data_IF_558707373840
#
_entry.id   IF_558707373840
#
_cell.length_a   1.000
_cell.length_b   1.000
_cell.length_c   1.000
_cell.angle_alpha   90.00
_cell.angle_beta   90.00
_cell.angle_gamma   90.00
#
_symmetry.space_group_name_H-M   'P 1'
#
loop_
_entity.id
_entity.type
_entity.pdbx_description
1 polymer ?
#
# COMPACT_ATOMS: atom_id res chain seq x y z
N UNK A 1 16.07 -29.26 29.89
CA UNK A 1 16.46 -27.98 30.55
C UNK A 1 14.36 -27.61 29.74
N UNK A 2 13.91 -27.44 30.67
CA UNK A 2 12.05 -27.37 30.50
C UNK A 2 12.57 -25.63 30.66
N UNK A 3 12.58 -25.05 29.30
CA UNK A 3 12.47 -23.51 29.36
C UNK A 3 10.59 -23.23 29.13
N UNK A 4 10.38 -22.65 30.24
CA UNK A 4 9.13 -22.36 30.45
C UNK A 4 8.68 -21.55 29.17
N UNK A 5 7.31 -21.97 28.67
CA UNK A 5 6.89 -20.33 27.72
C UNK A 5 6.95 -18.81 27.95
N UNK A 6 7.95 -18.46 28.03
CA UNK A 6 7.89 -16.85 27.85
C UNK A 6 6.18 -16.03 27.90
N UNK A 7 6.16 -15.62 29.11
CA UNK A 7 4.54 -14.91 29.43
C UNK A 7 4.65 -13.63 28.08
N UNK A 8 5.42 -13.38 27.98
CA UNK A 8 6.04 -12.19 26.44
C UNK A 8 5.65 -12.44 25.56
N UNK A 9 5.66 -13.64 25.19
CA UNK A 9 5.69 -14.70 23.79
C UNK A 9 4.14 -15.06 23.45
N UNK A 10 3.63 -15.48 25.08
CA UNK A 10 1.94 -15.51 24.86
C UNK A 10 1.19 -14.30 24.84
N UNK A 11 1.34 -13.14 25.89
CA UNK A 11 0.81 -11.85 25.40
C UNK A 11 1.05 -10.84 24.00
N UNK A 12 2.18 -11.17 23.57
CA UNK A 12 2.56 -10.97 22.21
C UNK A 12 1.70 -11.26 21.11
N UNK A 13 1.14 -12.86 21.01
CA UNK A 13 0.50 -13.26 20.32
C UNK A 13 -1.06 -12.66 20.67
N UNK A 14 -1.66 -12.42 21.51
CA UNK A 14 -2.95 -11.58 21.64
C UNK A 14 -2.68 -9.97 20.94
N UNK A 15 -1.23 -9.53 20.31
CA UNK A 15 -1.26 -8.24 19.90
C UNK A 15 -1.44 -8.30 18.43
N UNK A 16 -1.64 -7.49 17.89
CA UNK A 16 -1.48 -6.79 16.22
C UNK A 16 -0.20 -7.75 15.67
N UNK A 17 -0.07 -7.78 14.56
CA UNK A 17 1.74 -8.43 14.59
C UNK A 17 1.96 -7.17 13.30
N UNK A 18 2.32 -5.87 13.32
CA UNK A 18 2.85 -5.06 12.28
C UNK A 18 3.72 -5.75 11.61
N UNK A 19 4.95 -6.70 12.02
CA UNK A 19 5.56 -7.06 10.60
C UNK A 19 5.08 -8.10 9.75
N UNK A 20 3.52 -8.35 9.81
CA UNK A 20 2.86 -9.24 8.80
C UNK A 20 2.56 -8.01 7.46
N UNK A 21 2.82 -6.67 7.41
CA UNK A 21 2.93 -5.58 6.48
C UNK A 21 4.11 -6.15 5.94
N UNK A 22 4.52 -6.56 4.32
CA UNK A 22 5.82 -6.72 3.76
C UNK A 22 6.58 -5.35 3.80
N UNK A 23 8.00 -5.87 4.43
CA UNK A 23 8.94 -4.69 4.45
C UNK A 23 9.07 -3.94 3.43
N UNK A 24 9.01 -4.34 2.13
CA UNK A 24 9.33 -3.93 1.17
C UNK A 24 7.78 -2.48 0.89
N UNK A 25 6.53 -2.99 1.21
CA UNK A 25 5.61 -1.92 1.26
C UNK A 25 5.52 -0.76 2.60
N UNK A 26 6.20 -1.10 3.64
CA UNK A 26 6.69 0.19 4.29
C UNK A 26 7.57 0.48 3.97
N UNK A 27 8.66 0.19 3.06
CA UNK A 27 10.19 1.06 2.44
C UNK A 27 9.37 2.12 1.58
N UNK A 28 8.56 1.29 0.20
CA UNK A 28 8.29 2.21 -0.46
C UNK A 28 6.87 3.65 0.13
N UNK A 29 6.38 3.10 0.67
CA UNK A 29 5.11 4.03 1.13
C UNK A 29 6.17 5.30 2.30
N UNK A 30 7.29 4.51 3.17
CA UNK A 30 7.79 5.34 3.70
C UNK A 30 8.70 6.77 2.59
N UNK A 31 9.13 5.84 1.62
CA UNK A 31 9.72 7.03 0.38
C UNK A 31 8.76 7.90 0.40
N UNK A 32 8.14 7.83 -0.42
CA UNK A 32 6.36 8.83 -0.67
C UNK A 32 6.46 9.49 0.51
N UNK A 33 6.03 9.42 1.42
CA UNK A 33 5.69 9.76 2.75
C UNK A 33 7.14 11.08 3.07
N UNK A 34 8.45 10.66 2.86
CA UNK A 34 9.47 11.43 3.11
C UNK A 34 9.36 12.19 1.79
N UNK A 35 8.54 12.15 0.54
CA UNK A 35 8.64 13.38 -0.84
C UNK A 35 8.15 14.03 -0.43
N UNK A 36 6.57 13.50 0.47
CA UNK A 36 5.35 14.31 1.09
C UNK A 36 5.67 15.42 2.16
N UNK A 37 6.41 15.14 2.83
CA UNK A 37 7.09 15.73 4.23
C UNK A 37 8.29 16.95 3.82
N UNK A 38 9.07 16.60 2.62
CA UNK A 38 9.56 17.31 1.58
C UNK A 38 8.91 18.71 1.12
N UNK A 39 7.94 18.91 0.82
CA UNK A 39 6.50 19.53 -0.11
C UNK A 39 6.56 19.98 0.93
N UNK A 40 5.72 19.68 2.35
CA UNK A 40 4.68 19.74 3.05
C UNK A 40 4.42 19.48 4.51
N UNK A 41 5.95 19.54 5.25
CA UNK A 41 6.00 18.69 6.50
C UNK A 41 5.23 17.36 6.58
N UNK A 42 5.74 17.01 7.69
CA UNK A 42 5.67 15.51 8.34
C UNK A 42 4.19 15.78 8.76
N UNK A 43 3.50 14.92 8.94
CA UNK A 43 2.03 14.45 9.59
C UNK A 43 1.50 15.72 9.41
N UNK A 44 1.07 16.39 8.25
CA UNK A 44 0.37 17.69 7.98
C UNK A 44 -0.70 17.60 7.95
N UNK A 45 -1.14 16.27 7.24
CA UNK A 45 -2.61 15.99 7.08
C UNK A 45 -3.16 15.85 8.86
N UNK A 46 -2.49 15.80 9.70
CA UNK A 46 -3.31 16.12 11.01
C UNK A 46 -3.92 17.51 11.78
N UNK A 47 -2.91 18.73 10.96
CA UNK A 47 -3.34 19.75 11.31
C UNK A 47 -4.47 20.54 10.00
N UNK A 48 -4.25 19.92 9.02
CA UNK A 48 -5.00 20.38 7.51
C UNK A 48 -5.95 18.71 7.15
N UNK A 49 -7.06 19.48 6.82
CA UNK A 49 -8.15 18.97 6.15
C UNK A 49 -7.99 18.13 4.85
N UNK A 50 -8.32 16.58 5.17
CA UNK A 50 -8.09 15.95 4.24
C UNK A 50 -9.20 14.90 3.28
N UNK A 51 -9.54 15.69 2.37
CA UNK A 51 -10.78 15.91 1.03
C UNK A 51 -10.54 14.44 0.71
N UNK A 52 -11.70 13.04 1.26
CA UNK A 52 -11.49 12.50 0.90
C UNK A 52 -11.43 11.77 -0.57
N UNK A 53 -12.38 12.50 -1.85
CA UNK A 53 -12.31 12.40 -3.18
C UNK A 53 -11.10 12.45 -3.54
N UNK A 54 -9.83 13.81 -3.32
CA UNK A 54 -8.66 14.11 -3.69
C UNK A 54 -8.43 12.98 -3.50
N UNK A 55 -7.79 12.46 -2.38
CA UNK A 55 -7.07 11.36 -1.77
C UNK A 55 -6.77 9.99 -2.92
N UNK A 56 -8.73 9.76 -2.95
CA UNK A 56 -9.30 8.35 -3.65
C UNK A 56 -8.64 8.64 -4.98
N UNK A 57 -9.15 9.62 -5.84
CA UNK A 57 -8.50 10.18 -7.15
C UNK A 57 -6.77 9.90 -7.16
N UNK A 58 -6.22 10.56 -5.90
CA UNK A 58 -5.04 10.41 -6.29
C UNK A 58 -3.97 9.01 -6.13
N UNK A 59 -4.68 8.15 -5.37
CA UNK A 59 -4.26 6.52 -5.43
C UNK A 59 -4.82 5.98 -6.72
N UNK A 60 -6.16 6.30 -7.19
CA UNK A 60 -5.99 5.61 -8.60
C UNK A 60 -5.43 5.79 -9.56
N UNK A 61 -4.85 7.14 -10.07
CA UNK A 61 -3.98 7.68 -10.85
C UNK A 61 -2.76 7.04 -10.87
N UNK A 62 -2.32 6.87 -9.57
CA UNK A 62 -1.00 6.15 -9.15
C UNK A 62 -0.91 4.18 -9.38
N UNK A 63 -2.30 4.15 -8.90
CA UNK A 63 -2.22 2.64 -9.33
C UNK A 63 -2.50 2.33 -11.11
N UNK A 64 -3.36 3.33 -11.58
CA UNK A 64 -3.39 3.39 -12.92
C UNK A 64 -2.16 3.11 -13.67
N UNK A 65 -1.80 4.69 -13.18
CA UNK A 65 0.24 4.53 -14.12
C UNK A 65 0.93 3.03 -14.17
N UNK A 66 0.69 2.70 -12.83
CA UNK A 66 1.54 1.15 -12.37
C UNK A 66 1.05 0.14 -13.06
N UNK A 67 -0.51 0.26 -12.83
CA UNK A 67 -0.85 -1.27 -13.90
C UNK A 67 -0.67 -0.56 -15.63
N UNK A 68 -0.35 0.41 -16.03
CA UNK A 68 -0.36 0.76 -17.32
C UNK A 68 1.07 0.60 -17.55
N UNK A 69 1.79 -0.10 -16.84
CA UNK A 69 3.22 -0.31 -17.01
C UNK A 69 4.73 0.57 -16.26
N UNK A 70 4.30 2.08 -15.74
CA UNK A 70 5.13 3.32 -15.63
C UNK A 70 5.28 2.62 -14.04
N UNK A 71 6.53 2.45 -13.67
CA UNK A 71 7.06 2.00 -11.95
C UNK A 71 6.86 3.13 -11.51
N UNK A 72 7.94 4.51 -11.71
CA UNK A 72 8.45 5.53 -11.23
C UNK A 72 7.52 6.68 -11.56
N UNK A 73 6.77 7.84 -10.17
CA UNK A 73 6.03 8.90 -11.11
C UNK A 73 7.12 9.97 -10.96
N UNK A 74 6.88 10.39 -12.54
CA UNK A 74 8.33 11.29 -12.93
C UNK A 74 8.39 12.86 -12.06
N UNK A 75 7.09 13.06 -11.09
CA UNK A 75 6.85 14.10 -10.57
C UNK A 75 8.01 14.32 -8.89
N UNK A 76 8.03 12.76 -8.62
CA UNK A 76 9.37 12.77 -6.98
C UNK A 76 9.73 11.95 -7.48
N UNK A 77 10.16 11.08 -8.60
CA UNK A 77 10.69 10.13 -8.73
C UNK A 77 10.84 8.60 -7.30
N UNK A 78 9.27 8.32 -7.14
CA UNK A 78 9.11 7.58 -6.21
C UNK A 78 7.99 7.16 -7.06
N UNK A 79 8.37 5.56 -6.15
CA UNK A 79 7.27 4.20 -7.00
C UNK A 79 5.89 4.81 -6.76
N UNK A 80 5.03 4.53 -7.86
CA UNK A 80 3.77 4.72 -8.21
C UNK A 80 2.94 3.97 -6.48
N UNK A 81 3.48 2.44 -6.33
CA UNK A 81 3.00 1.57 -5.32
C UNK A 81 2.82 2.38 -3.99
N UNK A 82 4.40 2.78 -3.85
CA UNK A 82 4.51 3.85 -2.55
C UNK A 82 3.43 4.92 -2.23
N UNK A 83 3.27 5.72 -3.29
CA UNK A 83 2.63 7.08 -3.60
C UNK A 83 0.45 6.66 -3.14
N UNK A 84 0.25 5.48 -4.12
CA UNK A 84 -1.13 4.52 -3.66
C UNK A 84 -0.59 4.32 -2.34
N UNK A 85 0.44 3.58 -1.13
CA UNK A 85 -0.12 3.03 -0.02
C UNK A 85 -0.06 4.45 0.58
N UNK A 86 0.78 5.50 0.41
CA UNK A 86 0.99 6.82 1.37
C UNK A 86 -0.46 7.60 1.16
N UNK A 87 -1.66 7.41 -0.01
CA UNK A 87 -2.87 8.14 0.09
C UNK A 87 -3.82 7.77 0.68
N UNK A 88 -3.76 5.87 1.25
CA UNK A 88 -4.71 4.95 1.88
C UNK A 88 -4.18 5.37 3.60
N UNK A 89 -2.74 5.43 3.71
CA UNK A 89 -2.53 5.73 5.06
C UNK A 89 -3.13 7.12 5.30
N UNK A 90 -2.50 8.27 4.52
CA UNK A 90 -2.94 9.33 5.25
C UNK A 90 -4.55 9.40 5.68
N UNK A 91 -5.13 8.61 4.18
CA UNK A 91 -6.65 8.70 4.77
C UNK A 91 -7.74 7.82 5.95
N UNK A 92 -6.35 6.82 6.36
CA UNK A 92 -6.63 5.97 7.23
C UNK A 92 -6.40 6.97 8.79
N UNK A 93 -5.20 7.93 8.65
CA UNK A 93 -4.86 8.39 9.80
C UNK A 93 -5.59 9.48 10.25
N UNK A 94 -6.13 10.35 8.53
CA UNK A 94 -6.85 11.24 8.90
C UNK A 94 -8.65 10.78 9.37
N UNK A 95 -9.22 9.64 9.08
CA UNK A 95 -10.49 8.64 9.76
C UNK A 95 -10.35 8.76 11.23
N UNK A 96 -9.15 8.38 11.73
CA UNK A 96 -8.80 8.15 13.37
C UNK A 96 -8.32 9.31 13.89
N UNK A 97 -7.90 10.29 13.32
CA UNK A 97 -7.48 11.64 13.79
C UNK A 97 -9.04 12.72 13.99
N UNK A 98 -9.91 12.34 13.19
CA UNK A 98 -11.20 13.49 13.15
C UNK A 98 -10.62 14.59 12.17
N UNK A 99 -9.88 14.33 11.28
CA UNK A 99 -9.42 15.14 10.25
C UNK A 99 -9.71 15.08 8.74
N UNK A 100 -10.32 13.77 8.83
CA UNK A 100 -11.22 13.90 7.33
C UNK A 100 -12.23 14.38 7.08
N UNK A 101 -12.43 15.06 5.87
CA UNK A 101 -13.31 15.84 5.32
C UNK A 101 -14.07 14.84 3.87
N UNK A 102 -15.06 14.14 4.88
CA UNK A 102 -16.07 12.71 3.93
C UNK A 102 -16.55 13.68 3.11
N UNK A 103 -16.42 13.68 2.14
CA UNK A 103 -17.09 14.20 0.83
C UNK A 103 -17.59 12.69 -0.19
N UNK A 104 -17.43 11.75 0.08
CA UNK A 104 -17.34 10.41 -0.55
C UNK A 104 -19.65 10.69 -0.93
N UNK A 105 -19.51 9.84 -1.41
CA UNK A 105 -21.17 9.92 -2.06
C UNK A 105 -22.07 8.59 -1.37
N UNK A 106 -23.37 8.76 -0.83
CA UNK A 106 -23.98 8.02 -0.44
C UNK A 106 -23.62 6.53 -0.96
N UNK A 107 -23.88 5.96 -0.02
CA UNK A 107 -23.22 4.46 -0.45
C UNK A 107 -23.88 3.60 -1.70
N UNK A 108 -23.13 3.38 -2.73
CA UNK A 108 -23.86 3.22 -3.69
C UNK A 108 -23.43 1.25 -3.62
N UNK A 109 -23.77 1.07 -4.78
CA UNK A 109 -23.82 -0.85 -5.18
C UNK A 109 -23.05 -1.73 -5.18
N UNK A 110 -21.94 -0.91 -5.53
CA UNK A 110 -20.35 -1.41 -5.65
C UNK A 110 -19.79 -2.84 -5.15
N UNK A 111 -20.31 -3.11 -3.62
CA UNK A 111 -19.87 -3.75 -3.01
C UNK A 111 -20.81 -5.27 -3.21
N UNK A 112 -22.15 -5.08 -3.79
CA UNK A 112 -22.87 -6.26 -4.11
C UNK A 112 -22.34 -6.27 -5.41
N UNK A 113 -22.27 -5.46 -6.38
CA UNK A 113 -22.03 -6.11 -7.97
C UNK A 113 -20.98 -6.81 -8.09
N UNK A 114 -19.78 -6.21 -7.07
CA UNK A 114 -18.65 -7.30 -6.89
C UNK A 114 -18.89 -8.70 -6.94
N UNK A 115 -19.43 -9.21 -5.49
CA UNK A 115 -20.20 -9.84 -5.21
C UNK A 115 -20.75 -10.80 -6.02
N UNK A 116 -21.47 -10.34 -7.03
CA UNK A 116 -22.27 -10.71 -8.24
C UNK A 116 -21.38 -10.99 -9.33
N UNK A 117 -20.43 -10.58 -9.54
CA UNK A 117 -19.69 -10.62 -10.52
C UNK A 117 -18.57 -11.47 -10.53
N UNK A 118 -18.78 -12.36 -9.54
CA UNK A 118 -17.36 -13.82 -9.29
C UNK A 118 -17.90 -14.62 -10.68
N UNK A 119 -16.48 -14.86 -11.44
CA UNK A 119 -16.64 -15.14 -12.67
C UNK A 119 -15.96 -16.73 -11.86
N UNK A 120 -16.96 -17.91 -11.89
CA UNK A 120 -16.54 -18.75 -11.49
C UNK A 120 -16.54 -19.85 -12.54
N UNK A 121 -15.27 -19.94 -13.31
CA UNK A 121 -15.28 -20.81 -14.18
C UNK A 121 -13.82 -20.71 -15.02
N UNK A 122 -12.72 -20.78 -13.79
CA UNK A 122 -11.32 -21.25 -14.29
C UNK A 122 -11.23 -22.43 -13.72
N UNK A 123 -11.27 -23.68 -14.67
CA UNK A 123 -10.86 -24.74 -14.77
C UNK A 123 -9.22 -24.75 -14.47
N UNK A 124 -8.91 -24.91 -13.40
CA UNK A 124 -7.41 -24.79 -13.58
C UNK A 124 -6.77 -26.40 -13.90
N UNK A 125 -6.20 -26.16 -14.85
CA UNK A 125 -5.35 -27.36 -15.50
C UNK A 125 -4.73 -27.89 -14.47
N UNK A 126 -4.53 -29.27 -14.05
CA UNK A 126 -3.73 -29.96 -12.78
C UNK A 126 -2.32 -30.03 -13.47
N UNK A 127 -1.65 -29.50 -14.01
CA UNK A 127 -0.71 -29.49 -15.10
C UNK A 127 0.42 -28.28 -14.47
N UNK A 128 0.27 -27.61 -14.04
CA UNK A 128 0.95 -26.62 -13.70
C UNK A 128 2.36 -26.72 -12.75
N UNK A 129 2.86 -27.60 -13.70
CA UNK A 129 4.63 -27.76 -13.03
C UNK A 129 4.99 -26.34 -12.73
N UNK A 130 5.94 -26.73 -11.32
CA UNK A 130 6.75 -25.60 -10.55
C UNK A 130 8.16 -25.41 -11.15
N UNK A 131 8.12 -25.61 -12.51
CA UNK A 131 9.51 -25.73 -13.52
C UNK A 131 9.82 -24.70 -13.93
N UNK A 132 9.88 -23.17 -14.02
CA UNK A 132 10.86 -22.23 -14.57
C UNK A 132 10.76 -20.97 -13.67
N UNK A 133 10.99 -20.39 -12.63
CA UNK A 133 11.13 -18.89 -12.24
C UNK A 133 12.93 -18.71 -12.69
N UNK A 134 12.93 -18.90 -13.41
CA UNK A 134 14.82 -18.59 -13.82
C UNK A 134 14.55 -16.81 -13.93
N UNK A 135 15.33 -16.68 -12.87
CA UNK A 135 16.42 -15.14 -13.00
C UNK A 135 15.60 -13.77 -13.55
N UNK A 136 15.47 -13.04 -12.09
CA UNK A 136 15.43 -11.56 -12.98
C UNK A 136 17.13 -10.77 -13.25
N UNK A 137 17.41 -10.26 -13.73
CA UNK A 137 18.34 -9.86 -14.32
C UNK A 137 18.64 -8.84 -13.10
N UNK A 138 19.53 -8.63 -12.35
CA UNK A 138 20.02 -7.63 -11.34
C UNK A 138 21.32 -6.74 -12.27
N UNK A 139 20.83 -5.94 -12.43
CA UNK A 139 21.22 -4.67 -12.84
C UNK A 139 20.49 -3.33 -12.95
N UNK A 140 20.46 -2.57 -11.87
CA UNK A 140 19.94 -1.58 -12.32
C UNK A 140 20.22 -0.90 -10.80
N UNK A 141 21.14 -0.40 -10.28
CA UNK A 141 21.85 0.34 -8.77
C UNK A 141 23.25 0.37 -9.30
N UNK A 142 23.79 1.02 -9.81
CA UNK A 142 25.05 1.31 -10.69
C UNK A 142 25.67 3.04 -10.35
N UNK A 143 24.14 3.69 -10.73
CA UNK A 143 24.67 4.99 -11.30
C UNK A 143 24.42 6.21 -10.32
N UNK A 144 25.15 5.82 -8.96
CA UNK A 144 25.12 6.97 -8.39
C UNK A 144 26.58 6.85 -7.47
N UNK A 145 27.65 7.05 -8.33
CA UNK A 145 28.95 7.08 -7.70
C UNK A 145 29.73 7.80 -8.81
N UNK A 146 29.45 8.97 -8.76
CA UNK A 146 30.83 9.63 -9.27
C UNK A 146 30.15 11.38 -9.10
#
# INVERSE_FOLDING_TARGET
MAGGVNPKDILGQTKVSLSKVPTAAIIYEALAMVDGAKKYGPFNWRKNKVIASIYVDACLRHVGSWFDGEEIATDSLVHHLGHARACLGILIDALETGNLDDDRPPSGPAARLLEESVVKDLSIPEDVSTEECHERPSSVLSDLAD
#
